data_IF_508419548217
#
_entry.id   IF_508419548217
#
_cell.length_a   1.000
_cell.length_b   1.000
_cell.length_c   1.000
_cell.angle_alpha   90.00
_cell.angle_beta   90.00
_cell.angle_gamma   90.00
#
_symmetry.space_group_name_H-M   'P 1'
#
loop_
_entity.id
_entity.type
_entity.pdbx_description
1 polymer ?
#
# COMPACT_ATOMS: atom_id res chain seq x y z
N UNK A 1 41.84 63.86 60.10
CA UNK A 1 41.89 63.49 61.27
C UNK A 1 40.82 62.41 61.77
N UNK A 2 40.55 61.30 61.12
CA UNK A 2 39.96 60.33 61.78
C UNK A 2 40.31 58.61 61.02
N UNK A 3 40.35 57.62 62.14
CA UNK A 3 41.42 56.71 61.75
C UNK A 3 40.55 55.68 60.80
N UNK A 4 40.83 54.96 60.70
CA UNK A 4 40.36 53.67 59.67
C UNK A 4 40.29 52.48 60.87
N UNK A 5 39.34 51.50 60.62
CA UNK A 5 40.16 50.09 60.66
C UNK A 5 38.95 49.61 59.59
N UNK A 6 39.35 48.36 59.06
CA UNK A 6 40.78 46.95 58.67
C UNK A 6 39.91 46.26 58.13
N UNK A 7 40.42 45.31 57.10
CA UNK A 7 41.29 43.92 57.15
C UNK A 7 40.14 42.98 55.93
N UNK A 8 40.78 43.24 54.94
CA UNK A 8 41.20 41.66 54.01
C UNK A 8 40.85 41.04 54.40
N UNK A 9 40.40 39.33 52.89
CA UNK A 9 40.60 38.48 52.28
C UNK A 9 40.07 37.85 52.11
N UNK A 10 39.42 37.95 50.89
CA UNK A 10 39.72 36.58 49.62
C UNK A 10 38.37 35.61 49.94
N UNK A 11 37.61 35.36 48.83
CA UNK A 11 37.22 34.05 48.26
C UNK A 11 37.26 34.43 46.22
N UNK A 12 38.53 33.60 46.03
CA UNK A 12 38.21 32.88 44.84
C UNK A 12 37.10 31.57 45.00
N UNK A 13 36.83 30.81 43.12
CA UNK A 13 36.62 30.16 42.71
C UNK A 13 34.68 30.35 42.45
N UNK A 14 34.44 30.02 40.99
CA UNK A 14 35.13 28.85 40.08
C UNK A 14 33.98 29.31 38.68
N UNK A 15 34.85 29.66 37.52
CA UNK A 15 33.72 29.93 36.32
C UNK A 15 33.02 28.30 35.93
N UNK A 16 31.97 28.51 36.02
CA UNK A 16 31.20 27.05 35.55
C UNK A 16 30.93 27.24 33.93
N UNK A 17 31.95 26.38 33.25
CA UNK A 17 31.78 26.22 31.67
C UNK A 17 30.61 25.15 31.98
N UNK A 18 29.42 25.83 31.75
CA UNK A 18 27.97 24.98 30.89
C UNK A 18 28.36 24.68 29.83
N UNK A 19 28.81 23.95 29.27
CA UNK A 19 28.34 23.36 27.84
C UNK A 19 27.14 22.82 27.87
N UNK A 20 26.53 23.64 27.20
CA UNK A 20 25.17 23.40 26.70
C UNK A 20 25.71 22.53 25.59
N UNK A 21 24.98 21.12 25.95
CA UNK A 21 24.92 19.96 24.73
C UNK A 21 23.56 20.36 23.77
N UNK A 22 23.48 21.54 22.98
CA UNK A 22 22.47 21.77 22.39
C UNK A 22 21.69 20.33 21.60
N UNK A 23 20.82 19.77 21.40
CA UNK A 23 20.41 18.73 20.50
C UNK A 23 20.81 19.45 19.67
N UNK A 24 21.23 18.35 18.76
CA UNK A 24 21.52 18.60 17.22
C UNK A 24 20.12 18.32 16.69
N UNK A 25 19.28 18.97 16.63
CA UNK A 25 18.14 18.82 15.73
C UNK A 25 18.94 18.47 14.52
N UNK A 26 18.18 17.48 14.17
CA UNK A 26 18.60 16.26 12.97
C UNK A 26 17.76 16.79 11.93
N UNK A 27 17.76 17.99 11.47
CA UNK A 27 16.88 18.89 10.21
C UNK A 27 16.60 17.98 9.63
N UNK A 28 15.49 17.34 8.78
CA UNK A 28 15.61 17.11 7.66
C UNK A 28 16.39 18.19 6.79
N UNK A 29 16.95 17.32 5.58
CA UNK A 29 17.80 18.07 4.63
C UNK A 29 16.68 18.81 3.42
N UNK A 30 15.11 19.08 3.95
CA UNK A 30 14.48 19.38 3.57
C UNK A 30 13.17 20.51 4.75
N UNK A 31 12.73 20.81 3.75
CA UNK A 31 11.93 22.06 4.77
C UNK A 31 10.28 22.09 4.12
N UNK A 32 9.09 22.30 4.53
CA UNK A 32 7.91 22.35 3.99
C UNK A 32 7.89 23.43 3.07
N UNK A 33 7.22 23.60 1.99
CA UNK A 33 7.98 24.75 0.98
C UNK A 33 8.52 24.60 -0.14
N UNK A 34 9.68 23.74 0.12
CA UNK A 34 10.81 23.58 -0.85
C UNK A 34 10.60 22.82 -2.22
N UNK A 35 11.04 23.58 -3.00
CA UNK A 35 10.44 22.93 -4.89
C UNK A 35 12.08 22.13 -4.91
N UNK A 36 11.49 21.12 -5.40
CA UNK A 36 12.97 19.89 -5.65
C UNK A 36 12.71 20.02 -7.06
N UNK A 37 13.75 20.10 -7.88
CA UNK A 37 13.83 19.93 -9.10
C UNK A 37 14.87 19.26 -9.48
N UNK A 38 15.25 19.20 -10.87
CA UNK A 38 16.27 18.30 -11.90
C UNK A 38 17.84 19.38 -11.02
N UNK A 39 17.98 21.15 -10.68
CA UNK A 39 18.77 21.29 -10.14
C UNK A 39 19.27 21.32 -8.85
N UNK A 40 18.42 20.67 -7.85
CA UNK A 40 18.44 20.66 -6.55
C UNK A 40 18.34 18.95 -6.06
N UNK A 41 18.19 18.04 -6.82
CA UNK A 41 17.56 16.96 -6.31
C UNK A 41 18.65 15.89 -5.19
N UNK A 42 19.93 16.62 -5.29
CA UNK A 42 21.00 15.85 -4.33
C UNK A 42 20.14 15.92 -2.99
N UNK A 43 19.68 16.88 -2.86
CA UNK A 43 18.47 17.07 -1.20
C UNK A 43 17.78 16.32 -0.84
N UNK A 44 17.26 15.24 -1.44
CA UNK A 44 16.50 14.16 -1.42
C UNK A 44 16.83 12.92 -2.11
N UNK A 45 17.78 12.73 -2.31
CA UNK A 45 18.33 11.29 -3.06
C UNK A 45 18.18 10.18 -1.95
N UNK A 46 18.41 10.39 -0.76
CA UNK A 46 18.50 9.72 -0.56
C UNK A 46 17.34 9.63 0.75
N UNK A 47 15.95 10.15 0.03
CA UNK A 47 14.45 10.17 0.73
C UNK A 47 13.72 9.81 -0.31
N UNK A 48 14.28 9.43 -1.97
CA UNK A 48 13.07 9.17 -3.05
C UNK A 48 13.93 7.93 -3.39
N UNK A 49 12.91 7.18 -3.70
CA UNK A 49 13.47 5.93 -5.03
C UNK A 49 13.92 6.35 -6.30
N UNK A 50 14.29 5.15 -6.86
CA UNK A 50 14.83 5.86 -7.95
C UNK A 50 14.14 6.10 -9.34
N UNK A 51 12.68 5.66 -9.03
CA UNK A 51 11.74 5.85 -9.96
C UNK A 51 11.19 7.86 -10.00
N UNK A 52 10.99 7.87 -8.40
CA UNK A 52 10.65 9.43 -8.04
C UNK A 52 11.84 10.32 -8.81
N UNK A 53 13.15 10.08 -8.81
CA UNK A 53 13.85 10.68 -9.01
C UNK A 53 14.42 10.94 -10.62
N UNK A 54 14.10 9.95 -11.33
CA UNK A 54 13.68 10.12 -12.73
C UNK A 54 12.66 10.80 -13.46
N UNK A 55 11.93 10.55 -12.38
CA UNK A 55 10.16 11.50 -12.55
C UNK A 55 10.84 13.22 -12.72
N UNK A 56 11.53 13.60 -11.79
CA UNK A 56 12.27 14.82 -11.24
C UNK A 56 12.82 15.50 -12.02
N UNK A 57 14.19 14.20 -12.52
CA UNK A 57 15.06 14.97 -13.58
C UNK A 57 13.88 15.11 -14.94
N UNK A 58 13.12 14.27 -15.00
CA UNK A 58 12.43 14.74 -16.46
C UNK A 58 11.48 16.04 -16.44
N UNK A 59 11.45 16.65 -15.22
CA UNK A 59 10.62 17.97 -15.28
C UNK A 59 9.31 17.73 -14.35
N UNK A 60 9.39 16.80 -13.76
CA UNK A 60 7.98 16.87 -12.60
C UNK A 60 8.92 17.13 -11.28
N UNK A 61 7.90 18.74 -10.62
CA UNK A 61 8.81 19.20 -9.78
C UNK A 61 7.82 18.82 -8.51
N UNK A 62 8.53 18.62 -7.74
CA UNK A 62 7.92 17.72 -6.60
C UNK A 62 8.15 19.06 -5.09
N UNK A 63 7.46 19.22 -4.13
CA UNK A 63 7.05 20.24 -3.46
C UNK A 63 6.97 19.61 -2.16
N UNK A 64 7.75 20.13 -0.90
CA UNK A 64 8.07 19.50 -0.11
C UNK A 64 6.56 19.89 0.89
N UNK A 65 6.30 18.84 1.77
CA UNK A 65 4.61 19.71 2.62
C UNK A 65 5.12 19.00 4.09
N UNK A 66 4.27 19.95 4.69
CA UNK A 66 4.32 19.40 6.14
C UNK A 66 3.74 17.76 6.37
N UNK A 67 4.29 16.77 6.95
CA UNK A 67 3.74 15.91 7.24
C UNK A 67 2.35 15.74 7.97
N UNK A 68 1.11 14.98 7.26
CA UNK A 68 -0.02 15.21 7.50
C UNK A 68 -0.31 13.47 7.63
N UNK A 69 -0.82 13.49 8.99
CA UNK A 69 -1.54 12.21 9.14
C UNK A 69 -2.77 11.29 8.47
N UNK A 70 -2.49 10.65 7.77
CA UNK A 70 -4.05 10.07 6.57
C UNK A 70 -4.75 9.40 7.79
N UNK A 71 -6.09 9.99 8.16
CA UNK A 71 -6.79 9.58 9.02
C UNK A 71 -7.29 8.14 8.08
N UNK A 72 -7.80 7.02 8.91
CA UNK A 72 -8.69 6.57 8.52
C UNK A 72 -10.08 6.42 8.14
N UNK A 73 -10.84 5.99 7.61
CA UNK A 73 -12.51 6.05 7.04
C UNK A 73 -12.69 5.64 8.60
N UNK A 74 -14.02 6.36 9.18
CA UNK A 74 -14.54 6.52 10.04
C UNK A 74 -15.36 5.15 10.55
N UNK A 75 -15.75 4.40 9.55
CA UNK A 75 -16.46 3.17 9.74
C UNK A 75 -14.99 2.11 9.71
N UNK A 76 -14.31 1.83 9.45
CA UNK A 76 -12.98 0.96 9.39
C UNK A 76 -12.44 1.27 10.59
N UNK A 77 -12.39 2.63 10.90
CA UNK A 77 -11.86 2.85 12.41
C UNK A 77 -12.44 2.03 13.59
N UNK A 78 -14.16 2.29 13.60
CA UNK A 78 -15.10 2.03 14.57
C UNK A 78 -14.87 0.49 14.50
N UNK A 79 -14.51 -0.28 13.19
CA UNK A 79 -15.08 -1.68 13.19
C UNK A 79 -13.43 -2.30 13.86
N UNK A 80 -12.52 -1.80 13.64
CA UNK A 80 -11.16 -1.89 14.18
C UNK A 80 -10.87 -1.84 15.60
N UNK A 81 -11.65 -0.85 16.31
CA UNK A 81 -11.98 -0.40 17.64
C UNK A 81 -12.31 -1.75 18.22
N UNK A 82 -13.87 -1.95 17.41
CA UNK A 82 -15.01 -3.35 17.87
C UNK A 82 -14.66 -4.55 18.03
N UNK A 83 -13.59 -4.86 16.60
CA UNK A 83 -13.41 -6.16 16.20
C UNK A 83 -11.91 -6.64 16.24
N UNK A 84 -11.12 -5.92 16.45
CA UNK A 84 -9.53 -6.04 16.68
C UNK A 84 -9.29 -7.37 17.79
N UNK A 85 -9.76 -6.82 18.57
CA UNK A 85 -9.25 -7.57 19.66
C UNK A 85 -9.31 -9.30 19.79
N UNK A 86 -10.37 -9.27 19.24
CA UNK A 86 -10.53 -11.08 18.97
C UNK A 86 -10.04 -11.44 18.23
N UNK A 87 -9.42 -10.71 17.13
CA UNK A 87 -8.57 -11.80 15.95
C UNK A 87 -7.11 -12.07 16.47
N UNK A 88 -7.13 -13.47 16.24
CA UNK A 88 -6.29 -14.47 16.42
C UNK A 88 -5.27 -14.88 14.58
N UNK A 89 -4.18 -15.33 14.61
CA UNK A 89 -3.56 -16.03 13.44
C UNK A 89 -3.78 -17.80 14.09
N UNK A 90 -4.15 -18.34 13.42
CA UNK A 90 -3.40 -20.13 13.47
C UNK A 90 -2.08 -20.14 14.37
N UNK A 91 -1.57 -20.90 14.62
CA UNK A 91 -0.33 -21.37 15.22
C UNK A 91 0.77 -21.47 13.57
N UNK A 92 0.58 -21.63 12.75
CA UNK A 92 1.47 -21.42 11.45
C UNK A 92 1.45 -19.95 10.76
N UNK A 93 0.77 -19.09 11.28
CA UNK A 93 -0.11 -17.72 11.10
C UNK A 93 -0.53 -17.48 9.44
N UNK A 94 -0.98 -18.74 8.74
CA UNK A 94 -1.38 -18.95 7.47
C UNK A 94 -2.79 -18.51 7.30
N UNK A 95 -3.98 -18.75 7.83
CA UNK A 95 -4.65 -18.56 8.38
C UNK A 95 -5.49 -17.61 9.60
N UNK A 96 -6.46 -16.68 9.46
CA UNK A 96 -7.16 -15.59 10.40
C UNK A 96 -8.34 -15.94 11.04
N UNK A 97 -8.51 -16.02 12.37
CA UNK A 97 -9.64 -16.28 13.05
C UNK A 97 -10.20 -15.72 13.84
N UNK A 98 -11.68 -15.51 13.62
CA UNK A 98 -12.91 -14.73 14.38
C UNK A 98 -12.35 -13.06 14.05
N UNK A 99 -12.58 -13.03 12.27
CA UNK A 99 -12.03 -11.81 11.65
C UNK A 99 -13.61 -11.25 11.69
N UNK A 100 -14.34 -9.75 11.81
CA UNK A 100 -15.38 -9.58 11.30
C UNK A 100 -15.21 -8.30 10.45
N UNK A 101 -14.91 -7.37 10.91
CA UNK A 101 -14.17 -6.23 9.52
C UNK A 101 -13.06 -5.29 10.13
N UNK A 102 -12.75 -4.42 10.07
CA UNK A 102 -11.86 -3.48 10.00
C UNK A 102 -10.35 -3.89 9.83
N UNK A 103 -8.94 -3.26 10.44
CA UNK A 103 -8.15 -3.82 10.73
C UNK A 103 -7.63 -5.10 11.33
N UNK A 104 -7.28 -5.85 11.10
CA UNK A 104 -7.01 -7.59 11.82
C UNK A 104 -6.13 -6.97 13.48
N UNK A 105 -4.37 -6.57 12.71
CA UNK A 105 -4.30 -6.43 14.39
C UNK A 105 -3.82 -4.61 14.00
N UNK A 106 -4.16 -4.10 14.93
CA UNK A 106 -3.77 -2.86 14.80
C UNK A 106 -2.74 -2.48 15.90
N UNK A 107 -2.78 -3.32 17.00
CA UNK A 107 -1.52 -2.85 18.05
C UNK A 107 -0.17 -3.84 17.22
N UNK A 108 0.47 -3.96 16.48
CA UNK A 108 1.88 -4.74 16.10
C UNK A 108 2.86 -4.67 17.22
N UNK A 109 3.02 -6.04 17.92
CA UNK A 109 4.03 -6.14 18.51
C UNK A 109 5.66 -6.38 17.81
N UNK A 110 6.57 -5.78 17.60
CA UNK A 110 7.78 -6.41 17.42
C UNK A 110 8.27 -7.45 17.54
N UNK A 111 8.26 -7.95 18.91
CA UNK A 111 8.62 -9.10 19.21
C UNK A 111 7.86 -10.33 19.20
N UNK A 112 6.74 -10.28 18.75
CA UNK A 112 5.52 -10.97 18.40
C UNK A 112 6.48 -12.22 17.35
N UNK A 113 6.34 -13.67 17.38
CA UNK A 113 6.95 -14.31 16.42
C UNK A 113 6.49 -14.47 15.16
N UNK A 114 4.92 -13.84 15.21
CA UNK A 114 4.34 -13.90 14.21
C UNK A 114 4.05 -12.32 13.32
N UNK A 115 4.85 -11.26 14.02
CA UNK A 115 4.95 -10.20 13.51
C UNK A 115 4.80 -9.61 12.09
N UNK A 116 5.63 -10.45 11.38
CA UNK A 116 5.49 -10.69 9.95
C UNK A 116 4.37 -10.74 9.05
N UNK A 117 4.02 -12.07 9.68
CA UNK A 117 2.62 -12.57 9.44
C UNK A 117 1.41 -11.64 9.38
N UNK A 118 1.25 -10.81 11.07
CA UNK A 118 0.41 -9.81 11.13
C UNK A 118 -0.06 -8.68 10.34
N UNK A 119 1.55 -8.08 9.64
CA UNK A 119 1.70 -7.12 8.84
C UNK A 119 1.25 -7.54 7.62
N UNK A 120 1.91 -8.31 7.21
CA UNK A 120 1.11 -9.11 5.93
C UNK A 120 -0.46 -9.13 5.20
N UNK A 121 -0.88 -9.53 6.79
CA UNK A 121 -2.64 -9.90 6.80
C UNK A 121 -2.88 -9.02 6.70
N UNK A 122 -2.95 -7.27 7.88
CA UNK A 122 -2.75 -6.28 7.78
C UNK A 122 -2.77 -5.19 6.36
N UNK A 123 -1.65 -5.60 5.47
CA UNK A 123 -1.74 -4.94 4.25
C UNK A 123 -2.77 -5.44 3.66
N UNK A 124 -3.29 -7.01 3.70
CA UNK A 124 -4.49 -7.10 2.15
C UNK A 124 -5.53 -7.57 2.81
N UNK A 125 -5.78 -6.83 4.23
CA UNK A 125 -7.03 -5.51 4.71
C UNK A 125 -7.11 -4.51 5.03
N UNK A 126 -6.03 -3.88 3.93
CA UNK A 126 -6.29 -2.24 4.16
C UNK A 126 -7.62 -1.80 3.84
N UNK A 127 -7.42 -0.50 4.37
CA UNK A 127 -8.60 0.60 4.35
C UNK A 127 -9.33 0.91 2.69
N UNK A 128 -8.35 0.87 1.90
CA UNK A 128 -8.07 1.23 0.61
C UNK A 128 -9.64 0.48 -0.50
N UNK A 129 -10.19 -0.70 -0.08
CA UNK A 129 -11.11 -1.11 -0.60
C UNK A 129 -11.75 -2.34 0.66
N UNK A 130 -13.06 -1.88 1.16
CA UNK A 130 -13.87 -3.03 2.10
C UNK A 130 -14.93 -3.95 1.81
N UNK A 131 -15.47 -3.55 0.89
CA UNK A 131 -17.34 -3.48 0.25
C UNK A 131 -17.06 -3.88 -1.29
N UNK A 132 -17.28 -2.55 -1.99
CA UNK A 132 -17.39 -3.12 -3.58
C UNK A 132 -16.55 -1.98 -4.47
N UNK A 133 -15.87 -2.58 -5.30
CA UNK A 133 -15.09 -1.59 -6.49
C UNK A 133 -15.96 -1.89 -7.43
N UNK A 134 -16.27 -0.81 -8.09
CA UNK A 134 -16.52 -0.57 -9.31
C UNK A 134 -15.57 0.26 -10.18
N UNK A 135 -14.92 0.46 -11.15
CA UNK A 135 -14.44 0.98 -12.33
C UNK A 135 -14.31 0.79 -13.80
N UNK A 136 -14.97 2.01 -14.40
CA UNK A 136 -15.17 1.86 -15.89
C UNK A 136 -14.09 2.61 -16.39
N UNK A 137 -13.63 2.00 -17.60
CA UNK A 137 -12.72 2.49 -18.63
C UNK A 137 -11.69 2.59 -18.51
N UNK A 138 -11.34 1.47 -17.51
CA UNK A 138 -9.58 0.95 -17.25
C UNK A 138 -8.66 1.10 -18.14
N UNK A 139 -7.97 2.33 -18.32
CA UNK A 139 -6.71 2.50 -19.15
C UNK A 139 -5.37 2.36 -19.01
N UNK A 140 -4.48 1.28 -19.37
CA UNK A 140 -3.45 1.43 -19.53
C UNK A 140 -2.61 1.49 -20.70
N UNK A 141 -1.79 2.77 -20.77
CA UNK A 141 -0.48 2.32 -22.01
C UNK A 141 0.22 1.60 -21.34
N UNK A 142 1.08 0.54 -22.51
CA UNK A 142 2.23 0.37 -22.51
C UNK A 142 3.12 0.74 -23.70
N UNK A 143 4.61 0.81 -23.07
CA UNK A 143 5.25 0.89 -23.78
C UNK A 143 7.00 1.69 -23.82
N UNK A 144 8.09 2.21 -24.35
CA UNK A 144 9.18 2.64 -24.22
C UNK A 144 8.99 3.98 -23.77
N UNK A 145 10.34 3.78 -22.27
CA UNK A 145 10.58 5.00 -22.02
C UNK A 145 11.96 5.48 -22.02
N UNK A 146 11.88 6.28 -22.96
CA UNK A 146 13.14 6.61 -23.41
C UNK A 146 14.00 7.74 -22.26
N UNK A 147 15.49 7.47 -22.48
CA UNK A 147 16.03 8.60 -22.22
C UNK A 147 15.19 9.95 -22.46
N UNK A 148 14.83 10.38 -23.19
CA UNK A 148 14.22 12.12 -23.24
C UNK A 148 12.76 12.01 -23.78
N UNK A 149 11.86 12.91 -23.81
CA UNK A 149 10.46 12.57 -24.33
C UNK A 149 9.48 12.07 -23.43
N UNK A 150 8.28 11.63 -23.94
CA UNK A 150 7.27 11.40 -23.13
C UNK A 150 7.47 9.71 -23.89
N UNK A 151 5.98 8.75 -23.02
CA UNK A 151 6.07 7.55 -23.11
C UNK A 151 5.70 7.85 -24.63
N UNK A 152 6.59 6.51 -25.14
CA UNK A 152 5.94 5.78 -26.39
C UNK A 152 5.15 4.73 -26.78
N UNK A 153 3.83 5.34 -26.53
CA UNK A 153 2.82 4.23 -26.57
C UNK A 153 3.39 3.07 -27.45
N UNK A 154 3.21 1.62 -26.94
CA UNK A 154 3.65 0.66 -28.12
C UNK A 154 2.23 0.19 -28.06
N UNK A 155 1.81 0.08 -27.08
CA UNK A 155 0.15 -1.11 -26.67
C UNK A 155 -1.16 0.09 -25.88
N UNK A 156 -2.35 0.48 -26.37
CA UNK A 156 -3.04 0.90 -25.40
C UNK A 156 -4.21 0.04 -25.21
N UNK A 157 -4.46 -0.28 -23.96
CA UNK A 157 -5.06 -1.25 -23.06
C UNK A 157 -6.64 -0.66 -22.93
N UNK A 158 -7.73 -0.88 -23.13
CA UNK A 158 -8.93 -0.11 -22.46
C UNK A 158 -9.49 -1.27 -21.78
N UNK A 159 -9.77 -1.29 -20.63
CA UNK A 159 -10.73 -2.59 -20.70
C UNK A 159 -12.17 -2.11 -19.71
N UNK A 160 -13.26 -2.25 -19.98
CA UNK A 160 -14.86 -1.79 -19.89
C UNK A 160 -15.09 -2.13 -18.81
N UNK A 161 -14.61 -2.86 -17.47
CA UNK A 161 -14.99 -2.94 -16.45
C UNK A 161 -13.91 -3.91 -15.64
N UNK A 162 -13.25 -3.53 -14.81
CA UNK A 162 -12.62 -3.53 -12.93
C UNK A 162 -13.52 -3.45 -12.30
N UNK A 163 -14.25 -5.22 -11.74
CA UNK A 163 -15.34 -4.63 -10.75
C UNK A 163 -14.37 -5.56 -9.66
N UNK A 164 -14.63 -5.49 -8.21
CA UNK A 164 -14.51 -6.42 -6.74
C UNK A 164 -15.74 -6.56 -5.86
N UNK A 165 -15.93 -7.66 -5.60
CA UNK A 165 -17.01 -7.65 -4.62
C UNK A 165 -16.18 -7.94 -2.93
N UNK A 166 -16.80 -7.60 -2.18
CA UNK A 166 -15.86 -8.56 -0.73
C UNK A 166 -17.04 -8.91 -0.48
N UNK A 167 -17.17 -9.82 0.24
CA UNK A 167 -18.38 -11.19 0.59
C UNK A 167 -18.34 -10.85 2.49
N UNK A 168 -17.01 -10.28 2.88
CA UNK A 168 -16.84 -10.59 3.99
C UNK A 168 -16.30 -9.25 4.47
N UNK A 169 -16.49 -8.61 5.76
CA UNK A 169 -15.59 -7.66 6.04
C UNK A 169 -16.18 -6.06 5.87
N UNK A 170 -17.49 -6.00 4.89
CA UNK A 170 -18.10 -4.92 4.65
C UNK A 170 -18.34 -4.01 5.98
N UNK A 171 -18.64 -3.12 5.04
CA UNK A 171 -18.36 -1.75 6.17
C UNK A 171 -19.73 -0.50 5.42
N UNK A 172 -19.91 -0.50 4.58
CA UNK A 172 -20.66 0.72 4.31
C UNK A 172 -22.45 -0.47 3.56
N UNK A 173 -21.95 -1.52 2.60
CA UNK A 173 -22.95 -1.71 1.64
C UNK A 173 -24.02 -3.08 2.11
N UNK A 174 -25.06 -2.85 2.61
CA UNK A 174 -25.84 -4.46 2.93
C UNK A 174 -25.75 -5.46 2.35
N UNK A 175 -26.11 -6.52 2.66
CA UNK A 175 -25.85 -6.82 4.33
C UNK A 175 -24.42 -6.76 4.68
N UNK A 176 -24.09 -6.38 6.28
CA UNK A 176 -22.84 -6.31 6.72
C UNK A 176 -22.86 -7.17 7.98
N UNK A 177 -21.79 -7.54 8.60
CA UNK A 177 -20.37 -7.47 8.34
C UNK A 177 -20.29 -8.42 7.12
N UNK A 178 -21.03 -9.43 6.27
CA UNK A 178 -21.04 -10.33 5.87
C UNK A 178 -22.33 -10.59 4.88
N UNK A 179 -22.53 -10.82 3.93
CA UNK A 179 -23.30 -11.48 2.68
C UNK A 179 -23.21 -13.12 2.99
N UNK A 180 -24.76 -13.65 2.31
CA UNK A 180 -24.66 -15.02 2.25
C UNK A 180 -23.77 -15.57 1.52
N UNK A 181 -22.40 -16.27 2.10
CA UNK A 181 -21.26 -16.62 1.45
C UNK A 181 -21.28 -18.52 1.31
N UNK A 182 -21.81 -18.90 0.68
CA UNK A 182 -22.18 -20.49 0.43
C UNK A 182 -21.08 -21.18 -0.31
N UNK A 183 -20.18 -20.28 -0.76
CA UNK A 183 -18.85 -21.09 -1.58
C UNK A 183 -17.74 -20.20 -0.77
N UNK A 184 -17.71 -19.54 0.44
CA UNK A 184 -16.51 -19.31 1.54
C UNK A 184 -15.59 -18.34 0.78
N UNK A 185 -16.15 -17.22 0.26
CA UNK A 185 -15.08 -16.27 -0.90
C UNK A 185 -14.89 -14.97 0.11
N UNK A 186 -13.73 -14.98 0.54
CA UNK A 186 -13.77 -13.46 0.44
C UNK A 186 -13.99 -12.55 -0.16
N UNK A 187 -12.97 -12.63 -1.42
CA UNK A 187 -13.36 -11.17 -2.67
C UNK A 187 -13.34 -12.13 -3.69
N UNK A 188 -14.64 -11.64 -4.91
CA UNK A 188 -14.64 -11.74 -6.44
C UNK A 188 -14.64 -11.05 -7.02
N UNK A 189 -13.82 -10.82 -7.98
CA UNK A 189 -13.17 -10.32 -8.95
C UNK A 189 -13.48 -10.43 -10.77
N UNK A 190 -13.61 -9.20 -11.25
CA UNK A 190 -13.74 -9.36 -12.91
C UNK A 190 -12.98 -8.31 -13.33
N UNK A 191 -12.53 -8.90 -14.84
CA UNK A 191 -11.92 -7.79 -15.48
C UNK A 191 -12.41 -7.48 -16.98
N UNK A 192 -13.41 -7.54 -17.48
CA UNK A 192 -13.46 -7.47 -18.43
C UNK A 192 -14.87 -6.74 -19.52
N UNK A 193 -15.26 -6.75 -20.52
CA UNK A 193 -14.18 -7.57 -21.31
C UNK A 193 -12.92 -6.49 -21.83
N UNK A 194 -11.86 -6.77 -22.45
CA UNK A 194 -11.29 -5.64 -23.17
C UNK A 194 -11.51 -5.04 -24.21
N UNK A 195 -11.75 -3.75 -24.43
CA UNK A 195 -12.56 -3.16 -25.43
C UNK A 195 -11.10 -2.80 -26.54
N UNK A 196 -9.82 -2.26 -26.33
CA UNK A 196 -8.47 -2.45 -26.60
C UNK A 196 -7.51 -3.15 -26.33
N UNK A 197 -6.70 -3.22 -26.95
CA UNK A 197 -6.48 -3.44 -28.68
C UNK A 197 -7.21 -4.50 -28.85
N UNK A 198 -7.09 -4.57 -30.84
CA UNK A 198 -8.82 -5.39 -31.53
C UNK A 198 -8.28 -6.91 -31.19
N UNK A 199 -6.97 -7.44 -30.96
CA UNK A 199 -6.50 -8.39 -30.75
C UNK A 199 -7.07 -9.52 -29.62
N UNK A 200 -7.14 -8.57 -28.43
CA UNK A 200 -7.59 -8.90 -27.16
C UNK A 200 -8.78 -8.38 -26.91
N UNK A 201 -9.63 -7.76 -27.86
CA UNK A 201 -11.23 -7.54 -27.84
C UNK A 201 -12.16 -8.54 -27.22
N UNK A 202 -12.98 -8.32 -26.22
CA UNK A 202 -13.70 -9.37 -25.79
C UNK A 202 -13.22 -10.31 -25.02
N UNK A 203 -11.84 -10.31 -24.75
CA UNK A 203 -11.36 -11.29 -23.57
C UNK A 203 -11.69 -10.72 -22.10
N UNK A 204 -11.67 -11.60 -20.90
CA UNK A 204 -12.23 -11.13 -19.53
C UNK A 204 -11.61 -12.42 -18.90
N UNK A 205 -10.86 -11.75 -17.81
CA UNK A 205 -10.64 -12.51 -16.57
C UNK A 205 -11.60 -12.45 -15.42
N UNK A 206 -11.43 -13.42 -14.95
CA UNK A 206 -12.73 -13.90 -13.38
C UNK A 206 -11.43 -14.24 -12.73
N UNK A 207 -11.32 -13.95 -11.00
CA UNK A 207 -10.81 -14.23 -9.96
C UNK A 207 -11.50 -14.68 -9.05
N UNK A 208 -11.67 -15.47 -8.06
CA UNK A 208 -12.40 -15.99 -6.68
C UNK A 208 -11.45 -15.91 -5.66
N UNK A 209 -11.09 -15.21 -4.92
CA UNK A 209 -10.20 -15.38 -3.44
C UNK A 209 -11.08 -16.02 -2.44
N UNK A 210 -10.81 -17.02 -1.51
CA UNK A 210 -11.38 -18.13 -0.91
C UNK A 210 -11.02 -17.13 1.03
N UNK A 211 -11.96 -17.15 1.83
CA UNK A 211 -11.95 -17.04 3.19
C UNK A 211 -10.38 -18.13 3.42
N UNK A 212 -10.81 -18.92 3.30
CA UNK A 212 -9.68 -20.11 3.74
C UNK A 212 -8.55 -20.46 3.22
N UNK A 213 -7.38 -20.66 3.97
CA UNK A 213 -5.59 -20.32 2.88
C UNK A 213 -5.95 -21.90 2.52
N UNK A 214 -6.51 -22.56 2.86
CA UNK A 214 -6.56 -24.27 2.27
C UNK A 214 -6.44 -24.51 0.88
N UNK A 215 -7.53 -23.63 0.24
CA UNK A 215 -7.71 -23.31 -0.68
C UNK A 215 -7.41 -22.19 -1.78
N UNK A 216 -6.63 -22.26 -2.99
CA UNK A 216 -5.94 -21.65 -3.29
C UNK A 216 -7.18 -20.64 -4.50
N UNK A 217 -6.84 -19.79 -4.73
CA UNK A 217 -7.82 -18.82 -5.49
C UNK A 217 -7.84 -19.37 -6.83
N UNK A 218 -9.23 -18.87 -7.30
CA UNK A 218 -9.98 -19.51 -8.60
C UNK A 218 -9.51 -18.88 -10.04
N UNK A 219 -8.74 -18.84 -10.95
CA UNK A 219 -8.96 -17.46 -11.98
C UNK A 219 -9.77 -18.13 -13.11
N UNK A 220 -9.52 -17.36 -14.24
CA UNK A 220 -10.25 -18.00 -15.55
C UNK A 220 -10.16 -16.95 -16.28
N UNK A 221 -9.84 -17.30 -17.51
CA UNK A 221 -9.67 -16.21 -18.52
C UNK A 221 -10.96 -16.83 -20.02
N UNK A 222 -12.03 -15.93 -20.33
CA UNK A 222 -12.51 -16.35 -21.51
C UNK A 222 -11.73 -15.71 -22.72
N UNK A 223 -11.47 -16.33 -23.48
CA UNK A 223 -11.01 -15.86 -25.12
C UNK A 223 -11.64 -15.97 -26.21
N UNK A 224 -12.46 -15.03 -26.83
CA UNK A 224 -13.22 -14.98 -27.82
C UNK A 224 -12.87 -15.97 -29.46
N UNK A 225 -11.36 -15.98 -29.70
CA UNK A 225 -11.32 -16.65 -30.43
C UNK A 225 -11.19 -17.89 -30.49
N UNK A 226 -11.59 -18.49 -29.10
CA UNK A 226 -11.33 -20.10 -29.16
C UNK A 226 -13.08 -20.22 -28.47
N UNK A 227 -13.41 -19.36 -28.05
CA UNK A 227 -15.36 -19.29 -27.75
C UNK A 227 -15.17 -19.82 -26.34
N UNK A 228 -14.17 -19.65 -25.41
CA UNK A 228 -13.90 -21.00 -24.30
C UNK A 228 -13.30 -20.13 -23.00
N UNK A 229 -14.13 -20.81 -22.04
CA UNK A 229 -13.71 -20.20 -21.11
C UNK A 229 -12.50 -21.45 -20.11
N UNK A 230 -10.80 -20.83 -19.86
CA UNK A 230 -10.09 -21.82 -19.30
C UNK A 230 -9.92 -21.48 -17.83
N UNK A 231 -9.35 -22.41 -17.17
CA UNK A 231 -9.25 -21.81 -15.91
C UNK A 231 -7.34 -21.92 -15.66
N UNK A 232 -7.03 -20.63 -15.40
CA UNK A 232 -5.48 -21.02 -15.01
C UNK A 232 -5.45 -21.32 -13.97
N UNK A 233 -4.25 -21.90 -13.68
CA UNK A 233 -3.59 -22.15 -12.31
C UNK A 233 -3.25 -20.67 -11.76
N UNK A 234 -3.39 -20.91 -10.07
CA UNK A 234 -2.36 -19.83 -9.34
C UNK A 234 -1.11 -19.64 -9.08
N UNK A 235 -0.35 -20.84 -9.98
CA UNK A 235 1.12 -20.41 -10.18
C UNK A 235 1.55 -19.46 -11.19
N UNK A 236 0.53 -19.21 -12.29
CA UNK A 236 0.66 -18.56 -13.26
C UNK A 236 0.05 -17.01 -13.31
N UNK A 237 -0.13 -16.65 -11.70
CA UNK A 237 -0.79 -15.17 -11.10
C UNK A 237 0.76 -13.93 -11.21
N UNK A 238 1.83 -14.76 -11.58
CA UNK A 238 2.68 -14.18 -11.45
C UNK A 238 3.44 -13.79 -12.87
N UNK A 239 2.49 -14.37 -13.84
CA UNK A 239 2.89 -14.30 -15.24
C UNK A 239 2.33 -12.84 -15.82
N UNK A 240 3.49 -12.41 -16.92
CA UNK A 240 2.87 -11.25 -17.34
C UNK A 240 1.53 -10.90 -18.34
N UNK A 241 1.11 -9.96 -17.76
CA UNK A 241 -0.57 -9.89 -17.74
C UNK A 241 -0.70 -9.41 -19.34
N UNK A 242 -0.93 -9.96 -20.47
CA UNK A 242 -1.51 -9.31 -21.91
C UNK A 242 -0.23 -9.14 -22.56
N UNK A 243 1.59 -9.81 -22.16
CA UNK A 243 2.35 -8.87 -22.69
C UNK A 243 2.96 -7.82 -21.86
N UNK A 244 2.38 -7.41 -20.80
CA UNK A 244 2.91 -6.38 -20.13
C UNK A 244 3.90 -6.53 -19.38
N UNK A 245 4.45 -5.89 -18.63
CA UNK A 245 5.43 -5.92 -17.40
C UNK A 245 4.69 -5.85 -16.08
N UNK A 246 3.49 -6.22 -15.91
CA UNK A 246 2.92 -6.01 -14.51
C UNK A 246 1.95 -7.51 -14.71
N UNK A 247 2.08 -8.09 -13.36
CA UNK A 247 1.52 -9.34 -13.74
C UNK A 247 0.09 -9.00 -12.30
N UNK A 248 -0.66 -10.20 -12.06
CA UNK A 248 -2.01 -10.43 -11.29
C UNK A 248 -1.31 -9.99 -9.63
N UNK A 249 -0.49 -10.61 -9.01
CA UNK A 249 0.11 -10.30 -8.05
C UNK A 249 0.86 -8.76 -7.35
N UNK A 250 1.03 -8.64 -8.36
CA UNK A 250 1.76 -6.74 -8.20
C UNK A 250 0.40 -5.59 -8.10
N UNK A 251 -0.34 -5.95 -8.73
CA UNK A 251 -1.90 -5.54 -8.00
C UNK A 251 -2.24 -4.84 -6.67
N UNK A 252 -1.99 -3.16 -6.51
CA UNK A 252 -2.28 -2.93 -5.47
C UNK A 252 -1.13 -2.86 -4.49
N UNK A 253 0.14 -3.20 -5.40
CA UNK A 253 1.16 -3.17 -4.65
C UNK A 253 1.85 -4.71 -4.24
N UNK A 254 1.26 -5.20 -3.49
CA UNK A 254 1.19 -6.57 -3.57
C UNK A 254 -0.10 -7.42 -3.34
N UNK A 255 -0.51 -8.75 -4.07
CA UNK A 255 -1.99 -9.49 -4.59
C UNK A 255 -2.00 -10.63 -4.21
N UNK A 256 -0.38 -11.17 -4.04
CA UNK A 256 -0.28 -12.57 -3.64
C UNK A 256 -1.23 -13.13 -2.16
N UNK A 257 -1.49 -13.98 -1.93
CA UNK A 257 -1.99 -14.46 -0.34
C UNK A 257 -1.14 -15.02 0.55
N UNK A 258 -1.08 -14.84 1.86
CA UNK A 258 -0.07 -15.26 2.61
C UNK A 258 0.37 -16.41 2.75
N UNK A 259 -0.34 -17.11 2.30
CA UNK A 259 -0.74 -18.41 2.74
C UNK A 259 0.51 -19.60 1.27
N UNK A 260 0.48 -18.72 0.22
CA UNK A 260 0.89 -19.39 -0.92
C UNK A 260 2.21 -18.81 -1.33
N UNK A 261 2.99 -17.96 -0.60
CA UNK A 261 4.19 -17.19 -0.84
C UNK A 261 5.66 -18.48 -0.74
#
# INVERSE_FOLDING_TARGET
>A
MSKRPGWWLVLASAATFMLAILPTTVRADVAPGDKITDQNIDKVKDLISPGMEWCIKHGWPMTIAETKRIEWPKAYKEATEKYASQVKLTPDGLNILNYVAGLPFPNVDPKDPQVAMKIMWNWGYTYLTTDDVDLRNFDADTGSIADHGPLTVERHFLLDHFRRLFWTGRLYVDPKPDKPNPNGYRAQQGLYPILEPFDLKGVGALGNRYTSSEKQDDSWLYLPSLRRVRRLSTAQRSDALFGQDTDVDSYYGYSGHVAWM
#
